data_IF_871615851919
#
_entry.id   IF_871615851919
#
_cell.length_a   1.000
_cell.length_b   1.000
_cell.length_c   1.000
_cell.angle_alpha   90.00
_cell.angle_beta   90.00
_cell.angle_gamma   90.00
#
_symmetry.space_group_name_H-M   'P 1'
#
loop_
_entity.id
_entity.type
_entity.pdbx_description
1 polymer ?
#
# COMPACT_ATOMS: atom_id res chain seq x y z
N UNK A 1 10.90 7.63 10.15
CA UNK A 1 10.88 7.48 8.59
C UNK A 1 11.76 8.25 7.58
N UNK A 2 12.26 9.44 8.21
CA UNK A 2 13.37 10.13 7.77
C UNK A 2 14.30 9.43 7.69
N UNK A 3 15.21 8.74 7.97
CA UNK A 3 16.54 7.85 8.11
C UNK A 3 16.04 6.83 6.46
N UNK A 4 14.98 6.20 6.80
CA UNK A 4 14.84 5.40 5.59
C UNK A 4 15.08 5.96 4.21
N UNK A 5 14.09 7.26 3.99
CA UNK A 5 14.40 8.46 2.76
C UNK A 5 15.64 8.78 2.54
N UNK A 6 16.38 8.91 3.65
CA UNK A 6 17.90 9.71 3.87
C UNK A 6 18.73 8.73 3.07
N UNK A 7 18.65 7.11 3.38
CA UNK A 7 19.61 5.99 3.21
C UNK A 7 19.06 5.66 1.45
N UNK A 8 17.67 5.69 1.39
CA UNK A 8 16.95 5.46 0.03
C UNK A 8 18.11 6.77 -1.41
N UNK A 9 18.00 8.20 -1.04
CA UNK A 9 18.75 9.15 -1.24
C UNK A 9 20.16 9.37 -1.53
N UNK A 10 20.70 8.13 -0.31
CA UNK A 10 22.19 8.12 -0.28
C UNK A 10 22.73 6.93 -1.11
N UNK A 11 21.94 6.34 -1.17
CA UNK A 11 21.91 5.25 -2.37
C UNK A 11 21.89 5.22 -3.82
N UNK A 12 20.68 6.12 -4.39
CA UNK A 12 20.36 6.18 -5.48
C UNK A 12 20.55 7.66 -5.93
N UNK A 13 21.01 8.96 -5.10
CA UNK A 13 20.94 10.12 -5.46
C UNK A 13 19.61 10.73 -5.61
N UNK A 14 18.56 10.18 -6.03
CA UNK A 14 17.28 11.04 -5.76
C UNK A 14 16.21 9.89 -6.07
N UNK A 15 14.95 10.25 -5.62
CA UNK A 15 13.36 9.63 -5.36
C UNK A 15 13.07 8.76 -7.01
N UNK A 16 13.57 9.87 -7.74
CA UNK A 16 13.18 9.54 -9.76
C UNK A 16 14.25 8.27 -9.71
N UNK A 17 15.96 8.45 -9.61
CA UNK A 17 16.65 7.71 -9.85
C UNK A 17 16.11 6.05 -9.23
N UNK A 18 15.97 5.93 -7.98
CA UNK A 18 15.32 4.79 -7.32
C UNK A 18 14.13 3.99 -7.60
N UNK A 19 13.18 4.77 -8.06
CA UNK A 19 12.22 4.33 -8.63
C UNK A 19 12.14 3.97 -10.14
N UNK A 20 13.18 4.61 -10.85
CA UNK A 20 13.59 3.79 -11.99
C UNK A 20 14.15 2.75 -12.10
N UNK A 21 15.42 2.73 -11.03
CA UNK A 21 16.31 1.91 -10.78
C UNK A 21 15.67 0.45 -10.05
N UNK A 22 14.14 0.08 -9.12
CA UNK A 22 13.83 -0.89 -8.65
C UNK A 22 12.65 -0.81 -9.15
N UNK A 23 11.96 0.06 -9.81
CA UNK A 23 10.77 0.03 -10.28
C UNK A 23 10.51 -0.43 -12.06
N UNK A 24 11.69 -0.16 -12.85
CA UNK A 24 11.88 -0.34 -14.12
C UNK A 24 10.77 0.59 -15.30
N UNK A 25 10.18 -0.18 -16.07
CA UNK A 25 9.81 0.69 -16.81
C UNK A 25 8.14 0.66 -17.06
N UNK A 26 7.15 1.80 -17.11
CA UNK A 26 5.34 1.60 -16.99
C UNK A 26 5.65 0.85 -17.92
N UNK A 27 4.21 -0.07 -17.71
CA UNK A 27 3.92 -1.53 -18.76
C UNK A 27 2.69 -0.97 -19.61
N UNK A 28 2.67 -1.95 -20.31
CA UNK A 28 0.94 -1.65 -20.99
C UNK A 28 -0.07 -2.42 -20.92
N UNK A 29 -1.22 -1.60 -20.94
CA UNK A 29 -2.47 -2.68 -20.36
C UNK A 29 -2.08 -4.13 -20.41
N UNK A 30 -1.89 -4.51 -21.95
CA UNK A 30 -1.76 -5.55 -22.11
C UNK A 30 -0.46 -6.64 -21.47
N UNK A 31 0.86 -5.73 -21.16
CA UNK A 31 1.60 -6.80 -20.14
C UNK A 31 1.21 -6.27 -18.94
N UNK A 32 0.33 -5.60 -18.24
CA UNK A 32 -0.50 -5.54 -17.09
C UNK A 32 -1.22 -7.01 -16.79
N UNK A 33 -2.16 -7.03 -17.52
CA UNK A 33 -3.03 -8.26 -18.12
C UNK A 33 -2.37 -9.43 -18.11
N UNK A 34 -1.19 -9.71 -19.07
CA UNK A 34 -0.67 -10.89 -18.91
C UNK A 34 0.38 -11.40 -17.02
N UNK A 35 0.53 -10.30 -16.62
CA UNK A 35 1.07 -10.36 -15.12
C UNK A 35 0.13 -11.03 -14.46
N UNK A 36 -0.67 -9.68 -14.32
CA UNK A 36 -2.18 -10.31 -13.27
C UNK A 36 -2.85 -11.42 -13.75
N UNK A 37 -2.98 -12.29 -14.46
CA UNK A 37 -3.19 -13.54 -15.16
C UNK A 37 -2.13 -14.78 -14.72
N UNK A 38 -1.09 -14.38 -15.25
CA UNK A 38 -0.01 -15.56 -14.29
C UNK A 38 0.05 -15.41 -13.35
N UNK A 39 -0.03 -14.45 -12.07
CA UNK A 39 -0.30 -14.05 -10.48
C UNK A 39 -1.45 -14.88 -10.33
N UNK A 40 -2.39 -14.81 -11.14
CA UNK A 40 -3.62 -15.39 -10.48
C UNK A 40 -3.64 -17.24 -10.51
N UNK A 41 -3.32 -17.65 -11.77
CA UNK A 41 -3.29 -18.98 -12.26
C UNK A 41 -2.01 -19.53 -11.32
N UNK A 42 -0.92 -18.97 -10.80
CA UNK A 42 0.02 -19.57 -9.93
C UNK A 42 -0.46 -19.07 -8.36
N UNK A 43 -1.49 -18.42 -8.13
CA UNK A 43 -1.66 -18.52 -6.55
C UNK A 43 -3.51 -19.09 -6.96
N UNK A 44 -3.80 -19.79 -8.13
CA UNK A 44 -5.08 -21.00 -8.23
C UNK A 44 -6.42 -19.80 -7.55
N UNK A 45 -6.58 -18.60 -8.19
CA UNK A 45 -7.76 -17.87 -7.98
C UNK A 45 -8.05 -17.38 -9.34
N UNK A 46 -7.82 -17.58 -10.68
CA UNK A 46 -8.34 -17.61 -11.30
C UNK A 46 -9.79 -17.25 -12.00
N UNK A 47 -10.50 -16.10 -12.49
CA UNK A 47 -11.91 -15.78 -12.31
C UNK A 47 -12.77 -15.55 -11.28
N UNK A 48 -11.72 -15.32 -9.99
CA UNK A 48 -12.41 -15.48 -8.39
C UNK A 48 -12.50 -13.51 -8.37
N UNK A 49 -11.50 -13.06 -9.17
CA UNK A 49 -11.31 -11.41 -9.06
C UNK A 49 -11.65 -10.94 -10.64
N UNK A 50 -12.56 -9.48 -10.39
CA UNK A 50 -12.59 -8.60 -11.33
C UNK A 50 -11.64 -7.86 -11.40
N UNK A 51 -10.51 -7.72 -12.49
CA UNK A 51 -10.02 -6.69 -12.92
C UNK A 51 -10.09 -5.65 -13.38
N UNK A 52 -9.83 -4.33 -13.15
CA UNK A 52 -10.17 -3.16 -13.70
C UNK A 52 -8.95 -2.20 -13.57
N UNK A 53 -9.08 -1.73 -14.87
CA UNK A 53 -7.63 -0.88 -15.12
C UNK A 53 -7.80 0.46 -15.48
N UNK A 54 -7.79 1.18 -14.58
CA UNK A 54 -7.64 2.89 -14.52
C UNK A 54 -6.65 3.70 -14.99
N UNK A 55 -6.98 4.88 -14.79
CA UNK A 55 -5.81 6.26 -14.53
C UNK A 55 -5.73 7.06 -13.59
N UNK A 56 -7.36 6.69 -13.12
CA UNK A 56 -8.17 7.75 -11.99
C UNK A 56 -8.46 7.42 -10.64
N UNK A 57 -6.90 6.37 -10.24
CA UNK A 57 -6.82 6.31 -9.07
C UNK A 57 -5.60 6.26 -8.12
N UNK A 58 -5.88 7.22 -6.64
CA UNK A 58 -4.89 8.15 -6.11
C UNK A 58 -3.72 7.26 -5.52
N UNK A 59 -4.30 5.55 -5.31
CA UNK A 59 -3.45 4.60 -5.27
C UNK A 59 -2.72 3.34 -5.95
N UNK A 60 -1.74 2.99 -5.64
CA UNK A 60 -1.64 1.97 -7.14
C UNK A 60 -2.11 1.11 -7.54
N UNK A 61 -3.08 0.37 -6.77
CA UNK A 61 -3.87 -0.52 -6.90
C UNK A 61 -5.27 -0.27 -5.76
N UNK A 62 -5.84 -1.11 -5.73
CA UNK A 62 -6.80 -1.52 -4.42
C UNK A 62 -7.99 -2.87 -4.81
N UNK A 63 -8.02 -3.38 -3.81
CA UNK A 63 -8.98 -4.58 -3.44
C UNK A 63 -9.97 -4.09 -2.82
N UNK A 64 -11.45 -4.12 -3.34
CA UNK A 64 -12.63 -3.99 -2.98
C UNK A 64 -13.89 -5.33 -3.20
N UNK A 65 -14.70 -5.42 -2.99
CA UNK A 65 -15.97 -5.83 -3.04
C UNK A 65 -16.60 -4.89 -3.79
N UNK A 66 -17.41 -5.23 -5.15
CA UNK A 66 -18.55 -4.73 -5.59
C UNK A 66 -19.32 -5.21 -6.17
N UNK A 67 -20.49 -5.23 -5.65
CA UNK A 67 -21.54 -6.37 -5.86
C UNK A 67 -21.59 -7.81 -5.33
N UNK A 68 -20.87 -7.96 -4.40
CA UNK A 68 -20.50 -9.29 -3.89
C UNK A 68 -19.26 -10.28 -4.87
N UNK A 69 -18.40 -9.39 -5.47
CA UNK A 69 -17.16 -10.00 -6.09
C UNK A 69 -16.47 -9.09 -5.77
N UNK A 70 -15.43 -10.28 -5.56
CA UNK A 70 -13.39 -9.38 -5.09
C UNK A 70 -13.32 -8.50 -6.22
N UNK A 71 -12.75 -7.19 -6.48
CA UNK A 71 -12.43 -6.76 -7.66
C UNK A 71 -11.13 -5.85 -7.38
N UNK A 72 -10.04 -6.03 -8.07
CA UNK A 72 -8.41 -5.74 -8.15
C UNK A 72 -8.55 -4.34 -9.53
N UNK A 73 -8.48 -3.22 -8.37
CA UNK A 73 -7.90 -1.88 -9.46
C UNK A 73 -6.94 -1.47 -9.29
N UNK A 74 -6.20 -1.54 -10.91
CA UNK A 74 -4.89 -1.21 -10.84
C UNK A 74 -4.45 0.33 -11.25
N UNK A 75 -3.99 1.19 -11.08
CA UNK A 75 -3.37 2.50 -11.45
C UNK A 75 -2.90 1.99 -12.39
N UNK A 76 -2.92 2.23 -14.06
CA UNK A 76 -1.92 1.99 -15.32
C UNK A 76 -0.54 2.66 -15.45
N UNK A 77 -0.81 4.09 -14.53
CA UNK A 77 -0.16 5.25 -15.05
C UNK A 77 1.27 4.79 -13.59
N UNK A 78 1.17 4.12 -12.78
CA UNK A 78 1.71 3.81 -11.88
C UNK A 78 2.39 2.55 -11.99
N UNK A 79 2.00 1.33 -12.53
CA UNK A 79 2.35 0.17 -12.61
C UNK A 79 3.91 -0.34 -13.53
N UNK A 80 4.55 -0.71 -12.86
CA UNK A 80 5.97 -0.83 -13.12
C UNK A 80 6.10 -2.08 -13.35
N UNK A 81 7.48 -2.56 -14.38
CA UNK A 81 7.87 -4.18 -14.40
C UNK A 81 8.45 -4.70 -13.24
N UNK A 82 8.95 -4.46 -12.25
CA UNK A 82 9.51 -4.81 -11.29
C UNK A 82 8.98 -4.58 -10.23
N UNK A 83 7.92 -3.61 -9.71
CA UNK A 83 6.81 -3.42 -8.94
C UNK A 83 5.73 -4.40 -8.85
N UNK A 84 5.01 -4.46 -10.08
CA UNK A 84 3.99 -5.09 -10.41
C UNK A 84 3.64 -6.58 -9.44
N UNK A 85 4.20 -7.52 -9.28
CA UNK A 85 4.27 -8.36 -8.17
C UNK A 85 4.34 -8.16 -6.68
N UNK A 86 5.44 -7.25 -6.40
CA UNK A 86 4.82 -6.80 -5.11
C UNK A 86 3.50 -6.21 -4.81
N UNK A 87 2.93 -5.32 -5.75
CA UNK A 87 1.41 -4.62 -5.87
C UNK A 87 0.42 -5.79 -5.93
N UNK A 88 0.45 -7.13 -6.44
CA UNK A 88 -0.40 -8.03 -6.50
C UNK A 88 -0.23 -9.07 -5.12
N UNK A 89 1.06 -9.19 -4.76
CA UNK A 89 1.08 -9.49 -2.91
C UNK A 89 0.48 -8.84 -2.13
N UNK A 90 0.25 -7.67 -2.42
CA UNK A 90 -0.58 -6.77 -1.69
C UNK A 90 -1.58 -6.93 -1.71
N UNK A 91 -2.50 -6.60 -2.86
CA UNK A 91 -4.17 -6.88 -3.26
C UNK A 91 -4.43 -8.18 -3.17
N UNK A 92 -3.91 -9.07 -3.40
CA UNK A 92 -4.47 -10.55 -3.84
C UNK A 92 -3.93 -11.19 -2.41
N UNK A 93 -2.24 -11.26 -2.46
CA UNK A 93 -1.79 -11.89 -1.47
C UNK A 93 -2.02 -11.48 0.08
N UNK A 94 -2.55 -10.81 0.13
CA UNK A 94 -3.30 -10.49 1.32
C UNK A 94 -4.27 -10.12 1.55
N UNK A 95 -4.73 -8.87 0.85
CA UNK A 95 -6.00 -8.01 0.86
C UNK A 95 -7.49 -9.22 0.78
N UNK A 96 -7.15 -9.79 -0.51
CA UNK A 96 -8.21 -10.89 -0.90
C UNK A 96 -8.07 -12.44 -0.03
N UNK A 97 -6.84 -13.08 -0.39
CA UNK A 97 -7.14 -14.44 0.67
C UNK A 97 -7.27 -14.22 2.31
N UNK A 98 -6.66 -13.17 2.67
CA UNK A 98 -7.62 -13.13 4.26
C UNK A 98 -8.32 -12.38 4.42
N UNK A 99 -9.04 -12.08 3.58
CA UNK A 99 -10.23 -11.12 3.59
C UNK A 99 -11.45 -13.08 3.12
N UNK A 100 -10.92 -13.74 2.11
CA UNK A 100 -11.66 -15.18 2.01
C UNK A 100 -11.37 -15.81 2.98
N UNK A 101 -10.75 -15.88 3.78
CA UNK A 101 -10.09 -16.61 5.15
C UNK A 101 -10.82 -16.44 6.05
N UNK A 102 -11.25 -14.96 6.26
CA UNK A 102 -11.78 -14.59 7.16
C UNK A 102 -13.38 -14.72 7.01
N UNK A 103 -14.12 -14.72 5.99
CA UNK A 103 -15.40 -15.34 5.85
C UNK A 103 -15.68 -16.61 6.72
N UNK A 104 -14.74 -16.99 7.34
CA UNK A 104 -14.77 -18.69 7.58
C UNK A 104 -14.95 -18.55 9.06
N UNK A 105 -14.45 -17.61 9.58
CA UNK A 105 -13.66 -17.47 11.18
C UNK A 105 -15.08 -16.62 11.63
N UNK A 106 -15.44 -16.83 13.08
CA UNK A 106 -16.47 -16.47 13.68
C UNK A 106 -16.73 -14.75 14.01
N UNK A 107 -15.08 -14.30 14.06
CA UNK A 107 -14.93 -12.96 14.31
C UNK A 107 -15.18 -12.16 12.19
N UNK A 108 -15.86 -12.64 11.70
CA UNK A 108 -15.58 -12.55 9.98
C UNK A 108 -16.18 -11.13 10.10
N UNK A 109 -17.28 -10.83 11.13
CA UNK A 109 -18.31 -9.77 10.89
C UNK A 109 -17.63 -8.86 11.84
N UNK A 110 -18.73 -7.53 12.21
CA UNK A 110 -18.03 -6.72 13.39
C UNK A 110 -18.44 -7.44 14.97
N UNK A 111 -20.06 -7.69 14.54
CA UNK A 111 -20.69 -8.70 15.91
C UNK A 111 -19.36 -9.44 16.54
N UNK A 112 -18.80 -10.21 15.17
CA UNK A 112 -18.23 -11.12 15.90
C UNK A 112 -16.85 -10.57 16.38
N UNK A 113 -16.46 -9.77 15.89
CA UNK A 113 -14.68 -9.21 16.72
C UNK A 113 -15.29 -8.88 17.66
N UNK A 114 -16.65 -8.27 17.88
CA UNK A 114 -16.75 -7.31 19.25
C UNK A 114 -17.06 -8.36 20.01
N UNK A 115 -18.02 -9.64 19.98
CA UNK A 115 -17.73 -11.04 20.89
C UNK A 115 -16.94 -11.42 21.47
N UNK A 116 -15.83 -11.25 20.63
CA UNK A 116 -14.51 -12.06 20.77
C UNK A 116 -13.27 -11.16 21.56
N UNK A 117 -13.57 -9.78 21.98
CA UNK A 117 -12.85 -8.91 21.94
C UNK A 117 -11.48 -8.57 21.11
N UNK A 118 -11.98 -8.52 19.72
CA UNK A 118 -10.68 -8.41 18.62
C UNK A 118 -10.17 -6.85 18.36
N UNK A 119 -9.31 -6.51 18.87
CA UNK A 119 -8.95 -5.02 18.09
C UNK A 119 -9.21 -4.79 17.07
N UNK A 120 -8.63 -3.42 16.66
CA UNK A 120 -8.73 -2.90 14.31
C UNK A 120 -8.10 -3.59 14.03
N UNK A 121 -8.28 -4.57 12.94
CA UNK A 121 -7.49 -5.19 11.39
C UNK A 121 -6.67 -4.50 11.56
N UNK A 122 -6.18 -3.07 11.21
CA UNK A 122 -5.20 -2.26 11.26
C UNK A 122 -4.50 -1.81 12.65
N UNK A 123 -2.92 -1.79 12.28
CA UNK A 123 -2.08 -1.90 11.69
C UNK A 123 -1.77 -3.08 10.99
N UNK A 124 -2.31 -3.72 11.40
CA UNK A 124 -1.50 -5.42 11.18
C UNK A 124 -2.41 -5.77 9.61
N UNK A 125 -2.77 -5.49 9.19
CA UNK A 125 -3.56 -5.80 7.65
C UNK A 125 -2.71 -4.84 6.52
N UNK A 126 -2.75 -3.66 7.11
CA UNK A 126 -1.64 -2.96 5.85
C UNK A 126 -0.31 -2.83 5.74
N UNK A 127 -0.10 -3.30 7.30
CA UNK A 127 1.15 -3.22 7.71
C UNK A 127 2.00 -4.81 6.87
N UNK A 128 1.27 -6.06 6.58
CA UNK A 128 1.23 -6.90 5.80
C UNK A 128 1.28 -6.92 4.44
N UNK A 129 0.65 -6.38 4.22
CA UNK A 129 0.32 -6.07 2.64
C UNK A 129 1.67 -5.08 2.22
N UNK A 130 1.89 -4.24 2.87
CA UNK A 130 3.39 -3.41 2.38
C UNK A 130 4.55 -4.24 2.78
N UNK A 131 4.37 -5.08 3.36
CA UNK A 131 5.47 -5.48 3.71
C UNK A 131 5.88 -7.06 2.20
N UNK A 132 4.65 -7.31 1.85
CA UNK A 132 4.71 -8.19 0.14
C UNK A 132 4.92 -7.38 -0.82
N UNK A 133 4.43 -6.02 -0.58
CA UNK A 133 4.85 -5.22 -1.53
C UNK A 133 6.38 -5.32 -1.81
N UNK A 134 7.33 -5.10 -0.72
CA UNK A 134 8.89 -5.05 -1.20
C UNK A 134 9.79 -6.30 -0.63
N UNK A 135 9.11 -7.14 -0.34
CA UNK A 135 9.46 -8.10 0.54
C UNK A 135 11.20 -9.09 -0.93
N UNK A 136 10.69 -9.21 -1.80
CA UNK A 136 10.99 -9.65 -2.85
C UNK A 136 11.97 -9.21 -3.95
N UNK A 137 11.73 -7.34 -3.71
CA UNK A 137 13.00 -6.29 -4.19
C UNK A 137 14.12 -6.93 -4.26
N UNK A 138 15.10 -6.67 -5.32
CA UNK A 138 15.98 -6.58 -5.01
C UNK A 138 16.87 -5.95 -3.51
N UNK A 139 16.37 -4.58 -3.40
CA UNK A 139 16.21 -3.84 -2.50
C UNK A 139 15.05 -3.34 -2.13
N UNK A 140 14.83 -3.77 -0.77
CA UNK A 140 13.43 -3.48 -0.10
C UNK A 140 13.35 -2.56 0.66
N UNK A 141 13.65 -0.88 0.25
CA UNK A 141 13.66 0.14 0.92
C UNK A 141 12.41 0.31 0.99
N UNK A 142 11.77 0.64 2.11
CA UNK A 142 10.23 0.59 2.90
C UNK A 142 10.06 2.27 2.53
N UNK A 143 10.50 3.08 1.23
CA UNK A 143 10.67 4.93 0.58
C UNK A 143 9.31 4.89 0.93
N UNK A 144 8.29 4.33 0.02
CA UNK A 144 6.64 4.62 0.03
C UNK A 144 6.09 4.57 1.39
N UNK A 145 6.31 3.44 2.42
CA UNK A 145 5.88 3.70 3.98
C UNK A 145 6.57 5.04 4.40
N UNK A 146 7.34 5.35 4.45
CA UNK A 146 8.26 5.93 5.33
C UNK A 146 7.69 7.63 4.31
N UNK A 147 7.82 7.85 3.46
CA UNK A 147 7.67 9.44 2.96
C UNK A 147 5.78 9.51 2.97
N UNK A 148 4.72 8.54 2.65
CA UNK A 148 3.45 8.38 2.73
C UNK A 148 3.15 8.88 5.12
N UNK A 149 4.20 8.35 5.70
CA UNK A 149 4.17 8.83 6.95
C UNK A 149 4.54 9.97 7.30
N UNK A 150 5.88 10.39 6.85
CA UNK A 150 5.98 11.60 7.11
C UNK A 150 5.25 12.94 6.24
N UNK A 151 4.45 12.60 5.00
CA UNK A 151 3.77 13.56 4.56
C UNK A 151 2.54 13.55 5.44
N UNK A 152 1.98 12.74 5.67
CA UNK A 152 0.74 12.85 6.72
C UNK A 152 0.91 13.94 7.95
N UNK A 153 2.28 13.88 8.81
CA UNK A 153 2.48 14.25 9.52
C UNK A 153 2.90 15.52 9.80
N UNK A 154 3.61 16.39 8.56
CA UNK A 154 3.77 17.26 8.00
C UNK A 154 2.31 18.01 7.51
N UNK A 155 1.59 17.47 6.85
CA UNK A 155 0.43 17.91 6.67
C UNK A 155 -0.91 18.16 7.58
N UNK A 156 -0.53 17.45 8.89
CA UNK A 156 -0.61 17.84 10.01
C UNK A 156 -0.32 19.18 10.99
N UNK A 157 0.87 20.28 9.89
CA UNK A 157 1.35 21.37 10.66
C UNK A 157 1.46 21.99 9.68
N UNK A 158 1.20 22.18 8.24
CA UNK A 158 1.66 22.92 7.46
C UNK A 158 0.08 23.04 6.39
N UNK A 159 0.11 23.99 5.94
CA UNK A 159 -0.70 24.26 4.25
C UNK A 159 -0.63 22.95 3.55
N UNK A 160 -1.49 23.08 2.21
CA UNK A 160 -0.97 22.07 1.11
C UNK A 160 -0.13 22.72 0.04
N UNK A 161 0.38 24.14 0.27
CA UNK A 161 1.43 24.73 -0.46
C UNK A 161 2.57 24.53 0.16
N UNK A 162 2.56 24.94 1.72
CA UNK A 162 3.54 24.36 2.36
C UNK A 162 4.21 23.22 2.35
N UNK A 163 3.24 22.34 2.42
CA UNK A 163 3.54 20.91 2.29
C UNK A 163 4.28 20.23 0.57
N UNK A 164 3.73 20.59 -0.13
CA UNK A 164 3.91 20.54 -1.39
C UNK A 164 5.46 21.31 -1.80
N UNK A 165 5.90 22.31 -1.37
CA UNK A 165 7.06 22.61 -1.06
C UNK A 165 8.17 21.50 -0.17
N UNK A 166 7.62 21.33 0.89
CA UNK A 166 8.44 20.69 2.14
C UNK A 166 8.60 19.26 1.50
N UNK A 167 7.68 18.87 0.82
CA UNK A 167 7.73 16.59 -0.04
C UNK A 167 9.00 17.07 -0.82
N UNK A 168 9.15 18.44 -2.02
CA UNK A 168 10.38 18.77 -2.06
C UNK A 168 11.80 18.37 -2.68
N UNK A 169 11.84 18.41 -0.73
CA UNK A 169 13.00 17.50 -0.16
C UNK A 169 13.68 16.21 -0.72
N UNK A 170 12.18 15.24 -0.79
CA UNK A 170 12.37 13.88 -1.44
C UNK A 170 12.24 13.80 -2.47
N UNK A 171 11.30 14.30 -3.21
CA UNK A 171 10.52 13.91 -4.71
C UNK A 171 10.92 15.28 -5.48
N UNK A 172 11.37 15.35 -6.49
CA UNK A 172 11.29 16.26 -7.50
C UNK A 172 10.45 16.28 -8.48
N UNK A 173 10.04 15.54 -8.90
CA UNK A 173 8.56 15.50 -9.74
C UNK A 173 7.39 16.36 -8.99
N UNK A 174 6.98 16.99 -9.62
CA UNK A 174 5.85 17.64 -8.80
C UNK A 174 4.18 17.12 -9.12
N UNK A 175 3.96 16.27 -9.81
CA UNK A 175 3.07 15.32 -9.83
C UNK A 175 3.35 14.36 -8.85
N UNK A 176 3.69 13.96 -8.75
CA UNK A 176 4.62 12.68 -7.52
C UNK A 176 4.06 13.36 -6.23
N UNK A 177 4.72 14.70 -6.04
CA UNK A 177 4.44 15.54 -5.35
C UNK A 177 2.84 15.71 -4.77
N UNK A 178 2.49 16.27 -5.99
CA UNK A 178 0.72 16.55 -5.80
C UNK A 178 0.16 15.02 -5.03
N UNK A 179 0.22 14.09 -5.96
CA UNK A 179 -0.35 12.97 -5.56
C UNK A 179 -0.37 12.99 -3.54
N UNK A 180 1.14 12.75 -3.24
CA UNK A 180 1.22 12.47 -1.68
C UNK A 180 0.56 13.66 -1.07
N UNK A 181 0.72 14.67 -1.41
CA UNK A 181 0.03 16.40 -0.85
C UNK A 181 -1.65 15.94 -1.06
N UNK A 182 -2.30 15.18 -2.05
CA UNK A 182 -3.40 15.02 -1.95
C UNK A 182 -3.87 14.18 -1.16
N UNK A 183 -3.35 13.21 -1.00
CA UNK A 183 -3.56 11.75 0.13
C UNK A 183 -3.06 12.20 1.33
N UNK A 184 -2.38 13.12 1.77
CA UNK A 184 -2.51 13.74 2.81
C UNK A 184 -3.52 14.80 2.86
N UNK A 185 -4.37 15.18 2.32
CA UNK A 185 -5.24 16.46 2.96
C UNK A 185 -6.21 16.31 2.09
N UNK A 186 -6.72 15.37 1.35
CA UNK A 186 -8.00 14.64 1.24
C UNK A 186 -9.27 14.64 2.01
N UNK A 187 -10.50 15.28 1.66
CA UNK A 187 -11.42 15.51 2.50
C UNK A 187 -11.49 16.94 3.48
N UNK A 188 -10.23 17.87 3.71
CA UNK A 188 -10.51 19.13 4.04
C UNK A 188 -10.85 19.58 3.03
N UNK A 189 -11.60 20.95 3.41
CA UNK A 189 -12.30 21.88 2.99
C UNK A 189 -11.30 22.90 2.91
N UNK A 190 -10.79 23.78 3.55
CA UNK A 190 -10.03 24.14 3.65
C UNK A 190 -8.33 24.04 4.06
N UNK A 191 -7.82 23.75 2.36
CA UNK A 191 -6.46 23.27 2.73
C UNK A 191 -5.44 24.42 3.04
N UNK A 192 -5.59 25.40 2.85
CA UNK A 192 -4.91 27.26 3.83
C UNK A 192 -4.51 26.49 5.14
N UNK A 193 -5.10 25.83 5.86
CA UNK A 193 -4.83 25.54 7.48
C UNK A 193 -3.88 24.47 7.61
N UNK A 194 -3.72 24.11 8.58
CA UNK A 194 -2.86 22.72 9.31
C UNK A 194 -4.25 21.44 9.41
N UNK A 195 -3.69 20.08 9.11
CA UNK A 195 -4.57 19.40 9.26
C UNK A 195 -4.29 18.21 8.03
N UNK A 196 -4.66 16.91 8.35
CA UNK A 196 -4.55 15.91 7.58
C UNK A 196 -5.56 14.62 7.84
N UNK A 197 -5.53 14.01 6.49
CA UNK A 197 -6.10 12.69 6.38
C UNK A 197 -5.16 11.64 6.87
N UNK A 198 -5.08 11.05 8.10
CA UNK A 198 -3.97 10.42 8.56
C UNK A 198 -4.01 8.93 8.64
N UNK A 199 -4.56 7.87 7.45
CA UNK A 199 -4.80 6.58 7.12
C UNK A 199 -3.48 6.05 6.84
N UNK A 200 -2.98 6.90 5.74
CA UNK A 200 -1.75 6.52 5.40
C UNK A 200 -0.55 5.99 6.07
N UNK A 201 -0.43 6.72 7.73
CA UNK A 201 0.51 6.34 8.53
C UNK A 201 0.47 5.04 8.74
N UNK A 202 -0.54 4.06 8.65
CA UNK A 202 -0.97 2.76 9.27
C UNK A 202 0.03 1.97 8.28
N UNK A 203 0.51 2.32 7.39
CA UNK A 203 1.20 1.37 5.99
C UNK A 203 2.87 1.58 7.07
N UNK A 204 3.46 2.09 7.20
CA UNK A 204 5.07 2.45 7.91
C UNK A 204 4.71 1.68 9.67
N UNK A 205 3.98 2.26 10.49
CA UNK A 205 3.27 1.95 11.65
C UNK A 205 3.21 -0.06 11.48
N UNK A 206 2.14 -0.74 10.57
CA UNK A 206 2.13 -1.66 10.40
C UNK A 206 3.50 -2.73 10.36
N UNK A 207 4.00 -1.97 9.20
CA UNK A 207 5.70 -3.05 9.00
C UNK A 207 6.31 -3.00 10.31
N UNK A 208 6.45 -1.94 10.88
CA UNK A 208 7.76 -1.89 11.93
C UNK A 208 6.67 -2.60 13.22
N UNK A 209 5.76 -2.89 13.44
CA UNK A 209 4.82 -3.55 14.16
C UNK A 209 5.22 -5.09 13.94
N UNK A 210 4.90 -5.61 13.15
CA UNK A 210 4.93 -7.03 12.34
C UNK A 210 6.73 -7.19 12.15
N UNK A 211 7.58 -6.18 11.78
CA UNK A 211 9.05 -6.81 11.61
C UNK A 211 9.71 -6.64 12.87
N UNK A 212 9.27 -5.98 13.90
CA UNK A 212 9.66 -6.10 15.63
C UNK A 212 9.56 -7.24 16.19
N UNK A 213 8.39 -8.30 15.55
CA UNK A 213 7.53 -9.70 16.00
C UNK A 213 7.95 -10.65 14.83
N UNK A 214 8.25 -11.01 14.15
CA UNK A 214 8.90 -11.46 13.08
C UNK A 214 9.23 -12.92 13.19
N UNK A 215 9.88 -12.90 14.44
CA UNK A 215 10.44 -13.95 14.53
C UNK A 215 9.21 -15.05 15.72
N UNK A 216 8.27 -14.45 16.06
CA UNK A 216 7.30 -15.09 17.08
C UNK A 216 6.02 -15.10 15.74
N UNK A 217 6.03 -14.07 15.19
CA UNK A 217 4.63 -14.56 14.45
C UNK A 217 4.46 -15.33 13.78
N UNK A 218 3.93 -16.31 13.47
CA UNK A 218 3.43 -17.53 12.29
C UNK A 218 2.61 -16.89 11.42
N UNK A 219 3.48 -16.37 10.19
CA UNK A 219 2.94 -15.66 9.09
C UNK A 219 1.76 -16.95 8.03
N UNK A 220 2.43 -18.03 8.42
CA UNK A 220 1.09 -19.16 7.53
C UNK A 220 -0.35 -18.99 8.30
N UNK A 221 0.07 -19.07 9.97
CA UNK A 221 -1.22 -18.87 11.01
C UNK A 221 -2.18 -17.36 10.18
N UNK A 222 -1.30 -16.46 10.53
CA UNK A 222 -1.56 -15.27 10.65
C UNK A 222 -2.35 -15.06 9.31
N UNK A 223 -2.05 -15.90 7.90
CA UNK A 223 -2.85 -15.80 6.58
C UNK A 223 -4.35 -16.58 7.09
N UNK A 224 -3.91 -17.80 7.98
CA UNK A 224 -5.25 -18.46 7.46
C UNK A 224 -6.32 -18.22 8.58
N UNK A 225 -5.97 -17.61 9.88
CA UNK A 225 -6.66 -17.09 10.71
C UNK A 225 -7.54 -15.54 9.77
N UNK A 226 -7.32 -15.07 8.52
CA UNK A 226 -7.82 -13.93 8.31
C UNK A 226 -7.60 -12.63 8.36
N UNK A 227 -8.83 -11.92 9.14
CA UNK A 227 -8.71 -10.30 9.33
C UNK A 227 -8.35 -10.45 11.07
N UNK A 228 -7.20 -10.80 11.44
CA UNK A 228 -6.95 -11.05 13.09
C UNK A 228 -6.25 -9.79 13.22
N UNK A 229 -6.03 -9.08 14.34
CA UNK A 229 -5.10 -7.82 14.91
C UNK A 229 -4.13 -8.61 15.35
#
# INVERSE_FOLDING_TARGET
>A
SINIMERTLQKYGSYEKFEQATGGSLLTKSRIWNHVRKYMVKEGCLGEIVVHLTEDLLSRASMTVVNGRPTLTINISTAREHWLEGMLRHEIGTHYFRGFNNNSQPWCNRNGRRKHGLKPINPTEEGLASIHSVLFRKDPFLWRAALLYYTVYQASQMSFSQLFQDVGKFVKDPNTRWDYCVRAKRGWTDTSQPGCFNKDQVYLDGILRILRYRESIDFHLLTALGKVS
#
